data_IF_701903644610
#
_entry.id   IF_701903644610
#
_cell.length_a   1.000
_cell.length_b   1.000
_cell.length_c   1.000
_cell.angle_alpha   90.00
_cell.angle_beta   90.00
_cell.angle_gamma   90.00
#
_symmetry.space_group_name_H-M   'P 1'
#
loop_
_entity.id
_entity.type
_entity.pdbx_description
1 polymer ?
#
# COMPACT_ATOMS: atom_id res chain seq x y z
N UNK A 1 -31.96 -19.71 -0.39
CA UNK A 1 -30.99 -20.20 -1.49
C UNK A 1 -30.93 -19.33 -2.87
N UNK A 2 -29.84 -20.21 -3.38
CA UNK A 2 -29.12 -18.49 -4.43
C UNK A 2 -30.05 -18.58 -5.17
N UNK A 3 -31.29 -19.47 -5.80
CA UNK A 3 -32.43 -19.30 -6.88
C UNK A 3 -33.37 -18.11 -6.37
N UNK A 4 -33.46 -17.51 -5.10
CA UNK A 4 -34.59 -16.81 -4.46
C UNK A 4 -33.66 -14.85 -4.90
N UNK A 5 -32.49 -15.31 -4.44
CA UNK A 5 -31.60 -13.69 -5.02
C UNK A 5 -31.16 -13.87 -5.69
N UNK A 6 -31.57 -14.85 -7.05
CA UNK A 6 -30.92 -14.37 -8.35
C UNK A 6 -32.40 -13.87 -8.94
N UNK A 7 -33.16 -13.89 -8.43
CA UNK A 7 -35.20 -13.91 -9.03
C UNK A 7 -35.57 -12.14 -8.20
N UNK A 8 -34.52 -12.40 -7.50
CA UNK A 8 -34.73 -10.46 -6.57
C UNK A 8 -34.17 -9.80 -7.70
N UNK A 9 -35.10 -8.47 -7.90
CA UNK A 9 -34.68 -7.82 -8.38
C UNK A 9 -34.01 -6.54 -7.86
N UNK A 10 -32.96 -6.39 -8.49
CA UNK A 10 -32.12 -5.11 -7.65
C UNK A 10 -32.15 -3.98 -8.54
N UNK A 11 -32.56 -2.81 -7.69
CA UNK A 11 -32.42 -1.92 -8.25
C UNK A 11 -31.38 -0.92 -8.42
N UNK A 12 -31.06 -0.62 -9.91
CA UNK A 12 -29.95 0.06 -9.89
C UNK A 12 -30.24 1.80 -10.12
N UNK A 13 -29.58 2.19 -8.95
CA UNK A 13 -29.51 3.78 -9.09
C UNK A 13 -28.14 4.33 -9.37
N UNK A 14 -28.27 5.23 -10.13
CA UNK A 14 -27.28 6.10 -9.98
C UNK A 14 -27.59 7.78 -9.40
N UNK A 15 -25.87 8.45 -9.39
CA UNK A 15 -25.87 9.26 -8.61
C UNK A 15 -27.01 10.89 -8.46
N UNK A 16 -27.83 10.94 -10.20
CA UNK A 16 -28.69 11.54 -10.29
C UNK A 16 -30.18 11.10 -9.77
N UNK A 17 -29.94 9.99 -9.58
CA UNK A 17 -31.35 9.28 -9.19
C UNK A 17 -31.17 9.10 -6.89
N UNK A 18 -30.23 9.50 -6.70
CA UNK A 18 -30.07 9.59 -5.54
C UNK A 18 -29.94 11.50 -4.73
N UNK A 19 -29.90 12.32 -5.89
CA UNK A 19 -29.94 13.58 -5.73
C UNK A 19 -28.61 14.35 -5.26
N UNK A 20 -27.21 13.57 -5.89
CA UNK A 20 -26.00 13.49 -5.57
C UNK A 20 -25.22 13.93 -6.39
N UNK A 21 -24.78 15.90 -6.47
CA UNK A 21 -24.58 16.65 -7.57
C UNK A 21 -23.07 15.97 -8.01
N UNK A 22 -22.25 16.21 -9.23
CA UNK A 22 -21.11 15.54 -9.87
C UNK A 22 -19.55 16.23 -9.68
N UNK A 23 -20.18 17.17 -8.10
CA UNK A 23 -19.10 18.22 -7.47
C UNK A 23 -19.14 17.55 -6.38
N UNK A 24 -20.12 16.14 -5.90
CA UNK A 24 -19.86 15.91 -4.66
C UNK A 24 -19.54 14.62 -4.25
N UNK A 25 -19.25 14.05 -5.79
CA UNK A 25 -19.10 12.72 -6.32
C UNK A 25 -18.40 12.22 -7.22
N UNK A 26 -17.63 11.34 -7.12
CA UNK A 26 -16.54 10.42 -7.98
C UNK A 26 -15.01 12.02 -7.88
N UNK A 27 -14.47 11.71 -9.22
CA UNK A 27 -12.85 12.16 -9.30
C UNK A 27 -13.41 13.79 -8.68
N UNK A 28 -14.27 14.38 -9.47
CA UNK A 28 -14.77 15.67 -9.66
C UNK A 28 -14.87 16.56 -7.55
N UNK A 29 -15.75 15.53 -6.74
CA UNK A 29 -15.55 15.26 -5.71
C UNK A 29 -14.95 15.19 -4.86
N UNK A 30 -13.81 14.52 -5.21
CA UNK A 30 -12.78 14.16 -4.52
C UNK A 30 -11.87 15.55 -4.40
N UNK A 31 -11.60 15.69 -2.57
CA UNK A 31 -10.18 16.40 -2.33
C UNK A 31 -8.89 16.17 -2.54
N UNK A 32 -8.71 14.80 -3.24
CA UNK A 32 -7.26 14.89 -3.48
C UNK A 32 -7.29 13.63 -4.41
N UNK A 33 -6.17 13.49 -5.30
CA UNK A 33 -5.90 13.32 -6.92
C UNK A 33 -4.43 11.85 -6.43
N UNK A 34 -4.91 10.79 -6.98
CA UNK A 34 -3.54 10.02 -6.81
C UNK A 34 -2.93 10.07 -7.79
N UNK A 35 -1.77 10.16 -7.82
CA UNK A 35 -0.40 10.65 -8.87
C UNK A 35 0.05 9.64 -9.65
N UNK A 36 0.26 8.95 -8.89
CA UNK A 36 0.47 7.43 -9.18
C UNK A 36 0.69 6.10 -8.14
N UNK A 37 0.85 5.12 -8.23
CA UNK A 37 0.69 3.90 -7.43
C UNK A 37 2.63 3.32 -7.92
N UNK A 38 2.78 3.09 -6.56
CA UNK A 38 4.16 2.57 -6.69
C UNK A 38 4.28 1.29 -5.83
N UNK A 39 4.24 0.26 -6.39
CA UNK A 39 5.10 -1.03 -5.39
C UNK A 39 6.10 -0.98 -3.78
N UNK A 40 5.58 -1.03 -3.15
CA UNK A 40 6.63 -1.14 -1.78
C UNK A 40 8.23 -1.68 -2.62
N UNK A 41 9.02 -0.95 -2.67
CA UNK A 41 10.38 -1.24 -2.45
C UNK A 41 10.42 -2.51 -2.13
N UNK A 42 10.93 -3.76 -2.60
CA UNK A 42 11.72 -5.08 -2.57
C UNK A 42 12.72 -5.19 -1.39
N UNK A 43 12.55 -6.06 -0.35
CA UNK A 43 13.39 -6.36 0.61
C UNK A 43 15.18 -6.32 0.46
N UNK A 44 15.49 -5.16 1.03
CA UNK A 44 17.06 -5.30 0.63
C UNK A 44 17.77 -6.60 0.74
N UNK A 45 18.71 -6.84 -0.12
CA UNK A 45 19.87 -7.98 0.31
C UNK A 45 20.06 -8.41 1.10
N UNK A 46 20.28 -9.23 2.32
CA UNK A 46 20.95 -9.48 3.04
C UNK A 46 22.16 -9.45 3.11
N UNK A 47 23.14 -9.52 3.80
CA UNK A 47 24.66 -8.66 3.94
C UNK A 47 24.90 -9.89 4.73
N UNK A 48 25.59 -10.65 4.60
CA UNK A 48 26.02 -12.09 5.26
C UNK A 48 27.86 -11.50 5.34
N UNK A 49 27.97 -11.40 6.70
CA UNK A 49 28.95 -11.08 7.18
C UNK A 49 30.22 -12.67 7.67
N UNK A 50 30.97 -12.90 6.59
CA UNK A 50 31.79 -14.10 6.99
C UNK A 50 32.90 -13.47 7.81
N UNK A 51 33.56 -14.44 8.39
CA UNK A 51 34.48 -14.45 9.22
C UNK A 51 34.30 -14.94 10.65
N UNK A 52 35.75 -15.32 11.84
CA UNK A 52 35.30 -15.41 12.85
C UNK A 52 34.36 -14.98 13.83
N UNK A 53 33.56 -15.10 14.97
CA UNK A 53 32.91 -14.99 15.47
C UNK A 53 32.88 -13.47 15.85
N UNK A 54 34.19 -13.41 16.63
CA UNK A 54 34.53 -11.76 16.98
C UNK A 54 34.77 -10.78 16.05
N UNK A 55 35.05 -10.90 14.99
CA UNK A 55 35.16 -10.25 13.75
C UNK A 55 34.07 -9.91 13.01
N UNK A 56 33.31 -10.60 13.19
CA UNK A 56 32.16 -10.36 12.21
C UNK A 56 30.88 -9.58 12.98
N UNK A 57 31.11 -9.97 14.54
CA UNK A 57 30.19 -9.33 15.52
C UNK A 57 30.75 -7.43 15.63
N UNK A 58 32.10 -7.48 15.06
CA UNK A 58 32.99 -5.73 15.61
C UNK A 58 32.63 -5.21 13.91
N UNK A 59 32.57 -6.28 13.00
CA UNK A 59 32.33 -5.09 11.15
C UNK A 59 30.32 -5.11 11.50
N UNK A 60 29.46 -5.66 12.10
CA UNK A 60 28.29 -5.33 12.18
C UNK A 60 27.81 -4.56 12.96
N UNK A 61 28.45 -4.37 14.39
CA UNK A 61 28.35 -3.82 14.92
C UNK A 61 28.54 -1.83 14.06
N UNK A 62 30.11 -2.06 13.22
CA UNK A 62 30.36 -0.57 12.42
C UNK A 62 28.73 -0.50 11.39
N UNK A 63 28.72 -1.68 10.98
CA UNK A 63 27.71 -1.39 10.00
C UNK A 63 26.12 -0.36 10.61
N UNK A 64 25.78 -1.06 11.37
CA UNK A 64 24.64 -0.69 12.25
C UNK A 64 25.07 0.92 12.61
N UNK A 65 25.40 1.12 13.15
CA UNK A 65 25.99 2.38 13.66
C UNK A 65 26.35 3.51 12.48
N UNK A 66 27.15 3.29 11.76
CA UNK A 66 27.60 3.83 10.70
C UNK A 66 26.44 4.15 9.55
N UNK A 67 25.45 3.24 9.14
CA UNK A 67 25.34 3.50 8.17
C UNK A 67 23.25 3.38 8.36
N UNK A 68 22.95 2.65 9.19
CA UNK A 68 21.38 3.13 9.54
C UNK A 68 21.38 4.35 10.44
N UNK A 69 21.72 5.47 10.64
CA UNK A 69 21.59 6.61 11.28
C UNK A 69 21.43 7.30 9.70
N UNK A 70 21.20 6.93 8.94
CA UNK A 70 21.66 7.55 8.04
C UNK A 70 19.45 7.70 6.83
N UNK A 71 19.15 6.16 7.23
CA UNK A 71 18.32 5.93 7.07
C UNK A 71 16.90 6.15 7.30
#
# INVERSE_FOLDING_TARGET
>A
GVMKAMKSQIPKMDAKALGLSEEQVGEKGAKIKIERYLPPPKRREVKMIEGEPQEAAKEAVRILMEVERIL
#
